data_IF_020585891894
#
_entry.id   IF_020585891894
#
_cell.length_a   1.000
_cell.length_b   1.000
_cell.length_c   1.000
_cell.angle_alpha   90.00
_cell.angle_beta   90.00
_cell.angle_gamma   90.00
#
_symmetry.space_group_name_H-M   'P 1'
#
loop_
_entity.id
_entity.type
_entity.pdbx_description
1 polymer ?
#
# COMPACT_ATOMS: atom_id res chain seq x y z
N UNK A 1 -2.97 4.26 11.68
CA UNK A 1 -2.90 4.66 10.65
C UNK A 1 -3.08 5.81 10.08
N UNK A 2 -2.16 6.28 9.12
CA UNK A 2 -2.60 7.52 8.28
C UNK A 2 -3.43 7.40 7.46
N UNK A 3 -4.28 8.60 7.50
CA UNK A 3 -5.16 8.28 6.08
C UNK A 3 -4.40 8.79 4.71
N UNK A 4 -4.91 7.66 3.68
CA UNK A 4 -3.86 7.50 2.53
C UNK A 4 -3.13 8.62 2.09
N UNK A 5 -4.07 10.32 2.16
CA UNK A 5 -3.68 11.12 1.69
C UNK A 5 -3.16 12.19 2.36
N UNK A 6 -2.43 11.81 3.97
CA UNK A 6 -1.32 11.87 5.03
C UNK A 6 0.22 11.15 4.60
N UNK A 7 0.27 9.97 3.48
CA UNK A 7 1.28 9.86 3.30
C UNK A 7 2.08 10.05 2.58
N UNK A 8 3.37 10.20 2.48
CA UNK A 8 4.39 10.99 1.35
C UNK A 8 4.20 10.87 -0.12
N UNK A 9 4.32 11.82 -0.68
CA UNK A 9 3.24 12.28 -2.07
C UNK A 9 4.32 11.01 -2.97
N UNK A 10 5.27 10.58 -2.81
CA UNK A 10 5.80 9.58 -3.55
C UNK A 10 5.28 8.00 -3.57
N UNK A 11 4.63 8.24 -2.16
CA UNK A 11 4.07 6.74 -1.44
C UNK A 11 2.72 6.88 -2.52
N UNK A 12 2.55 8.18 -2.32
CA UNK A 12 0.77 8.10 -2.99
C UNK A 12 0.67 7.80 -4.35
N UNK A 13 2.09 7.87 -5.24
CA UNK A 13 1.85 7.84 -6.61
C UNK A 13 2.13 6.73 -7.07
N UNK A 14 2.86 5.99 -6.50
CA UNK A 14 3.15 4.62 -6.60
C UNK A 14 1.92 3.86 -6.41
N UNK A 15 1.35 4.06 -5.48
CA UNK A 15 0.09 3.39 -5.24
C UNK A 15 -1.04 3.37 -6.35
N UNK A 16 -1.52 5.08 -6.83
CA UNK A 16 -1.70 5.03 -7.86
C UNK A 16 -1.49 4.49 -8.90
N UNK A 17 -0.25 3.99 -9.79
CA UNK A 17 0.33 4.42 -11.11
C UNK A 17 -0.14 2.28 -10.70
N UNK A 18 0.24 1.86 -9.65
CA UNK A 18 -0.46 -0.07 -9.43
C UNK A 18 -2.09 0.43 -9.76
N UNK A 19 -2.65 0.93 -9.17
CA UNK A 19 -4.24 1.25 -9.47
C UNK A 19 -4.39 1.63 -10.65
N UNK A 20 -4.44 2.28 -11.26
CA UNK A 20 -4.00 2.73 -12.67
C UNK A 20 -3.97 1.57 -13.79
N UNK A 21 -3.28 0.75 -13.80
CA UNK A 21 -2.80 -0.64 -14.32
C UNK A 21 -3.34 -1.62 -14.35
N UNK A 22 -4.31 -1.49 -12.76
CA UNK A 22 -5.09 -2.62 -12.65
C UNK A 22 -6.51 -2.29 -13.85
N UNK A 23 -6.66 -3.46 -14.35
CA UNK A 23 -7.79 -3.86 -14.68
C UNK A 23 -9.36 -3.86 -14.59
N UNK A 24 -9.16 -3.99 -13.00
CA UNK A 24 -10.40 -3.68 -12.35
C UNK A 24 -10.97 -2.62 -11.37
N UNK A 25 -9.84 -1.51 -11.79
CA UNK A 25 -10.11 0.00 -10.99
C UNK A 25 -10.27 0.11 -9.82
N UNK A 26 -9.24 -0.90 -9.39
CA UNK A 26 -8.70 -1.18 -7.95
C UNK A 26 -8.38 0.79 -7.62
N UNK A 27 -9.46 0.45 -6.20
CA UNK A 27 -9.02 2.13 -5.20
C UNK A 27 -7.88 2.16 -4.87
N UNK A 28 -6.86 3.32 -5.06
CA UNK A 28 -5.82 3.21 -4.42
C UNK A 28 -6.06 3.08 -2.76
N UNK A 29 -6.83 3.89 -2.31
CA UNK A 29 -7.30 3.65 -0.87
C UNK A 29 -7.66 2.81 -0.05
N UNK A 30 -8.25 1.84 -1.14
CA UNK A 30 -8.96 0.71 -0.27
C UNK A 30 -6.96 -0.56 -0.66
N UNK A 31 -6.74 -0.13 -1.54
CA UNK A 31 -4.95 -1.45 -1.32
C UNK A 31 -4.53 -0.61 -0.48
N UNK A 32 -4.09 0.11 -0.08
CA UNK A 32 -3.31 1.32 0.55
C UNK A 32 -4.05 0.68 2.75
N UNK A 33 -4.96 0.88 2.51
CA UNK A 33 -5.98 0.30 3.62
C UNK A 33 -5.72 -1.58 3.72
N UNK A 34 -5.80 -1.84 2.95
CA UNK A 34 -5.63 -3.52 3.18
C UNK A 34 -4.37 -3.87 3.06
N UNK A 35 -3.85 -3.49 2.40
CA UNK A 35 -1.72 -3.68 2.51
C UNK A 35 -2.14 -3.36 4.19
N UNK A 36 -2.12 -2.38 4.79
CA UNK A 36 -1.61 -2.02 5.98
C UNK A 36 -2.56 -2.79 7.21
N UNK A 37 -3.53 -2.84 6.89
CA UNK A 37 -4.45 -3.93 7.85
C UNK A 37 -4.03 -5.04 7.96
N UNK A 38 -3.66 -5.87 6.73
CA UNK A 38 -3.12 -7.14 6.50
C UNK A 38 -1.93 -7.72 7.20
N UNK A 39 -2.34 -8.89 8.14
CA UNK A 39 -1.40 -9.58 9.02
C UNK A 39 -1.09 -10.80 7.89
N UNK A 40 0.39 -11.58 8.02
CA UNK A 40 1.32 -11.73 6.90
C UNK A 40 2.26 -11.68 6.79
N UNK A 41 3.33 -12.80 6.05
CA UNK A 41 4.46 -12.34 5.91
C UNK A 41 4.64 -11.12 4.55
N UNK A 42 5.55 -10.41 4.21
CA UNK A 42 5.98 -9.54 2.91
C UNK A 42 5.74 -10.26 1.63
N UNK A 43 6.41 -11.67 1.82
CA UNK A 43 6.19 -12.18 0.54
C UNK A 43 4.64 -12.87 0.45
N UNK A 44 3.98 -13.18 0.85
CA UNK A 44 2.46 -13.77 1.08
C UNK A 44 1.58 -12.48 0.36
N UNK A 45 2.44 -11.53 1.66
CA UNK A 45 1.37 -10.54 1.05
C UNK A 45 1.52 -9.03 -0.49
N UNK A 46 2.87 -9.40 -0.99
CA UNK A 46 2.98 -9.15 -2.58
C UNK A 46 2.45 -9.91 -3.42
N UNK A 47 2.25 -11.46 -3.07
CA UNK A 47 1.33 -12.20 -4.09
C UNK A 47 -0.20 -11.98 -4.07
N UNK A 48 -0.31 -11.77 -3.01
CA UNK A 48 -2.26 -11.29 -2.79
C UNK A 48 -2.65 -10.14 -3.20
N UNK A 49 -1.94 -9.08 -3.21
CA UNK A 49 -2.19 -7.59 -3.61
C UNK A 49 -1.95 -7.79 -4.86
N UNK A 50 -0.83 -8.50 -5.22
CA UNK A 50 0.16 -8.33 -6.92
C UNK A 50 1.00 -7.50 -6.53
N UNK A 51 1.14 -6.29 -5.69
CA UNK A 51 2.16 -5.69 -5.07
C UNK A 51 3.66 -5.71 -5.12
N UNK A 52 4.81 -4.77 -5.39
CA UNK A 52 5.89 -5.19 -4.92
C UNK A 52 6.23 -4.92 -3.56
N UNK A 53 7.26 -6.16 -3.09
CA UNK A 53 7.56 -6.04 -1.08
C UNK A 53 7.62 -5.08 -0.68
N UNK A 54 8.75 -4.24 -1.54
CA UNK A 54 9.34 -3.03 -1.15
C UNK A 54 8.10 -1.94 -0.80
N UNK A 55 6.93 -2.10 -1.28
CA UNK A 55 6.08 -1.17 -0.74
C UNK A 55 5.15 -1.47 0.21
N UNK A 56 5.08 -3.09 0.06
CA UNK A 56 4.51 -3.27 1.55
C UNK A 56 5.28 -3.07 2.54
N UNK A 57 6.38 -3.08 2.50
CA UNK A 57 7.72 -2.55 3.42
C UNK A 57 7.12 -0.97 3.83
N UNK A 58 7.49 -0.25 3.03
CA UNK A 58 7.05 1.37 2.82
C UNK A 58 5.69 1.45 3.48
N UNK A 59 4.35 0.74 3.25
CA UNK A 59 3.18 1.41 3.59
C UNK A 59 3.71 1.08 5.43
N UNK A 60 4.27 -0.30 5.64
CA UNK A 60 3.84 -0.78 6.89
C UNK A 60 4.44 0.14 8.10
N UNK A 61 5.84 0.31 7.46
CA UNK A 61 6.88 1.47 8.45
C UNK A 61 6.54 2.79 8.13
N UNK A 62 5.61 3.29 7.26
CA UNK A 62 5.16 4.52 7.49
C UNK A 62 4.03 4.93 8.56
N UNK A 63 3.28 3.69 8.40
CA UNK A 63 1.95 3.75 10.13
C UNK A 63 2.67 3.63 10.87
N UNK A 64 4.25 2.97 11.38
CA UNK A 64 4.80 2.79 12.47
C UNK A 64 5.69 4.12 12.80
N UNK A 65 5.56 4.61 11.49
CA UNK A 65 5.88 6.71 12.22
C UNK A 65 4.75 7.42 12.94
N UNK A 66 4.89 7.41 13.98
CA UNK A 66 3.84 7.73 14.81
C UNK A 66 4.87 8.31 16.73
N UNK A 67 4.79 9.72 16.96
CA UNK A 67 5.10 9.75 17.54
C UNK A 67 4.97 8.80 19.27
#
# INVERSE_FOLDING_TARGET
MLDFEELEISLQKQIIDICEDDPYNLNPKTLYRNIFNSKGDIQTLSKVFEVPELLIIQIKEEGIKLP
#
